data_IF_086502369465
#
_entry.id   IF_086502369465
#
_cell.length_a   1.000
_cell.length_b   1.000
_cell.length_c   1.000
_cell.angle_alpha   90.00
_cell.angle_beta   90.00
_cell.angle_gamma   90.00
#
_symmetry.space_group_name_H-M   'P 1'
#
loop_
_entity.id
_entity.type
_entity.pdbx_description
1 polymer ?
#
# COMPACT_ATOMS: atom_id res chain seq x y z
N UNK A 1 62.54 20.46 24.65
CA UNK A 1 61.76 20.59 23.60
C UNK A 1 61.09 19.55 22.97
N UNK A 2 60.61 18.04 23.74
CA UNK A 2 60.64 17.07 22.71
C UNK A 2 59.37 16.00 23.34
N UNK A 3 58.74 15.99 23.62
CA UNK A 3 57.74 15.20 23.95
C UNK A 3 56.00 15.20 23.34
N UNK A 4 55.94 16.11 22.78
CA UNK A 4 54.66 17.19 22.03
C UNK A 4 54.71 16.49 20.75
N UNK A 5 55.16 15.50 19.87
CA UNK A 5 55.24 15.58 18.19
C UNK A 5 54.69 13.55 18.11
N UNK A 6 55.00 12.92 19.10
CA UNK A 6 54.84 11.35 19.00
C UNK A 6 53.39 10.91 19.41
N UNK A 7 52.56 11.63 19.83
CA UNK A 7 51.17 11.56 19.88
C UNK A 7 50.05 11.39 19.31
N UNK A 8 50.43 11.66 17.70
CA UNK A 8 49.19 12.09 16.79
C UNK A 8 49.47 10.89 15.95
N UNK A 9 50.35 9.91 16.26
CA UNK A 9 50.50 8.62 15.59
C UNK A 9 49.86 7.36 15.68
N UNK A 10 49.00 7.01 16.17
CA UNK A 10 48.79 5.81 16.87
C UNK A 10 47.31 5.70 16.58
N UNK A 11 46.15 6.35 15.42
CA UNK A 11 45.17 5.42 15.00
C UNK A 11 45.62 4.31 14.04
N UNK A 12 45.55 2.84 15.08
CA UNK A 12 45.52 1.83 14.48
C UNK A 12 45.31 1.69 12.73
N UNK A 13 46.11 0.76 11.99
CA UNK A 13 45.67 0.58 10.78
C UNK A 13 44.73 -0.52 11.01
N UNK A 14 43.68 -1.00 11.63
CA UNK A 14 43.00 -1.73 11.69
C UNK A 14 41.73 -1.11 12.07
N UNK A 15 41.38 -0.14 12.47
CA UNK A 15 40.42 0.86 12.83
C UNK A 15 39.87 1.64 11.70
N UNK A 16 40.97 2.40 10.91
CA UNK A 16 40.99 2.69 9.22
C UNK A 16 40.51 2.07 8.01
N UNK A 17 40.67 0.71 8.33
CA UNK A 17 40.32 -0.24 7.58
C UNK A 17 38.82 -0.72 7.57
N UNK A 18 38.27 -0.44 9.18
CA UNK A 18 37.05 -0.86 9.66
C UNK A 18 35.76 -0.08 8.78
N UNK A 19 36.60 1.40 9.55
CA UNK A 19 35.43 2.76 8.69
C UNK A 19 35.54 2.66 7.52
N UNK A 20 36.58 2.49 6.77
CA UNK A 20 36.37 2.46 5.46
C UNK A 20 35.34 1.55 4.75
N UNK A 21 35.85 0.50 5.03
CA UNK A 21 34.32 -0.85 4.59
C UNK A 21 33.26 -0.80 5.29
N UNK A 22 32.68 0.41 6.27
CA UNK A 22 31.91 0.25 6.97
C UNK A 22 31.17 1.43 5.61
N UNK A 23 31.67 2.52 5.33
CA UNK A 23 31.89 3.67 4.91
C UNK A 23 31.56 3.07 3.31
N UNK A 24 31.75 1.82 2.76
CA UNK A 24 31.66 1.64 1.47
C UNK A 24 30.62 0.69 1.12
N UNK A 25 30.47 -0.14 1.93
CA UNK A 25 29.00 -1.12 2.72
C UNK A 25 27.67 -0.03 2.36
N UNK A 26 28.09 1.04 3.72
CA UNK A 26 26.67 2.21 3.46
C UNK A 26 26.67 2.74 2.18
N UNK A 27 27.74 2.98 1.50
CA UNK A 27 27.64 3.99 0.25
C UNK A 27 26.66 3.00 -0.80
N UNK A 28 27.65 1.75 -1.07
CA UNK A 28 26.47 0.63 -1.72
C UNK A 28 25.40 0.51 -1.52
N UNK A 29 24.65 0.52 -0.02
CA UNK A 29 23.46 0.25 0.41
C UNK A 29 22.18 1.50 -0.09
N UNK A 30 22.64 2.82 0.11
CA UNK A 30 22.19 3.98 -0.24
C UNK A 30 21.96 3.83 -2.01
N UNK A 31 23.38 3.43 -2.97
CA UNK A 31 23.57 3.56 -4.14
C UNK A 31 21.83 2.27 -4.49
N UNK A 32 22.08 0.95 -3.97
CA UNK A 32 21.32 0.32 -4.42
C UNK A 32 19.73 0.24 -3.99
N UNK A 33 19.65 1.50 -2.94
CA UNK A 33 18.27 1.71 -2.41
C UNK A 33 17.69 2.83 -3.50
N UNK A 34 18.57 3.86 -3.61
CA UNK A 34 18.55 4.59 -4.94
C UNK A 34 17.81 4.25 -6.27
N UNK A 35 18.94 3.07 -7.08
CA UNK A 35 18.29 2.66 -8.00
C UNK A 35 16.94 1.68 -7.68
N UNK A 36 16.85 1.29 -6.77
CA UNK A 36 14.85 0.93 -6.79
C UNK A 36 14.38 1.67 -6.90
N UNK A 37 14.51 2.83 -6.08
CA UNK A 37 13.39 4.01 -6.13
C UNK A 37 13.41 4.78 -7.62
N UNK A 38 14.36 4.94 -8.67
CA UNK A 38 14.34 5.04 -9.82
C UNK A 38 13.78 4.29 -10.84
N UNK A 39 14.02 2.91 -10.82
CA UNK A 39 13.26 1.86 -11.25
C UNK A 39 11.93 1.71 -11.06
N UNK A 40 11.13 2.41 -10.00
CA UNK A 40 9.93 2.77 -10.28
C UNK A 40 8.86 4.33 -10.86
N UNK A 41 9.79 5.05 -11.05
CA UNK A 41 9.23 6.18 -11.16
C UNK A 41 8.88 6.08 -12.81
N UNK A 42 9.04 5.78 -13.69
CA UNK A 42 8.47 5.59 -15.22
C UNK A 42 6.99 4.96 -14.60
N UNK A 43 6.67 3.84 -13.63
CA UNK A 43 5.06 3.72 -13.17
C UNK A 43 4.31 5.32 -12.73
N UNK A 44 5.49 6.45 -12.77
CA UNK A 44 3.98 7.32 -11.90
C UNK A 44 3.75 8.19 -13.64
N UNK A 45 4.43 8.25 -14.40
CA UNK A 45 3.68 8.42 -15.68
C UNK A 45 2.36 8.13 -16.04
N UNK A 46 1.83 7.15 -15.72
CA UNK A 46 0.37 6.49 -16.14
C UNK A 46 -0.25 6.77 -15.05
N UNK A 47 0.01 7.02 -13.86
CA UNK A 47 -0.72 7.34 -12.64
C UNK A 47 -0.81 8.34 -12.52
N UNK A 48 0.02 9.17 -13.02
CA UNK A 48 -0.23 10.69 -13.46
C UNK A 48 -1.53 11.11 -14.58
N UNK A 49 -1.02 10.20 -15.45
CA UNK A 49 -2.22 10.35 -16.11
C UNK A 49 -3.94 10.30 -15.89
N UNK A 50 -3.70 9.24 -15.26
CA UNK A 50 -4.93 8.39 -14.58
C UNK A 50 -5.35 9.78 -13.22
N UNK A 51 -4.65 10.35 -12.35
CA UNK A 51 -4.68 11.73 -11.72
C UNK A 51 -5.30 12.68 -12.37
N UNK A 52 -4.89 13.31 -13.80
CA UNK A 52 -5.12 14.42 -14.56
C UNK A 52 -6.90 14.28 -14.97
N UNK A 53 -7.62 12.56 -14.69
CA UNK A 53 -8.43 12.25 -15.67
C UNK A 53 -9.73 12.56 -14.29
N UNK A 54 -9.02 11.87 -13.12
CA UNK A 54 -10.08 11.80 -11.93
C UNK A 54 -10.32 12.69 -11.02
N UNK A 55 -11.72 13.10 -11.04
CA UNK A 55 -12.41 14.11 -10.25
C UNK A 55 -11.64 14.98 -8.74
N UNK A 56 -11.40 13.34 -7.92
CA UNK A 56 -11.19 13.54 -6.79
C UNK A 56 -9.43 13.70 -6.64
N UNK A 57 -8.51 13.72 -7.94
CA UNK A 57 -7.05 13.87 -7.43
C UNK A 57 -6.61 14.86 -8.65
N UNK A 58 -7.78 14.94 -9.78
CA UNK A 58 -7.03 16.53 -10.94
C UNK A 58 -6.42 18.25 -10.21
N UNK A 59 -6.19 17.84 -8.46
CA UNK A 59 -6.25 19.18 -8.41
C UNK A 59 -5.48 19.11 -7.13
N UNK A 60 -4.53 17.44 -7.37
CA UNK A 60 -3.46 16.94 -6.29
C UNK A 60 -2.22 17.93 -6.29
N UNK A 61 -1.93 18.86 -5.47
CA UNK A 61 -0.22 19.64 -5.68
C UNK A 61 0.72 18.37 -5.98
N UNK A 62 1.72 18.59 -6.99
CA UNK A 62 2.68 17.85 -7.07
C UNK A 62 3.86 17.63 -5.89
N UNK A 63 3.65 18.38 -4.85
CA UNK A 63 4.51 17.91 -3.61
C UNK A 63 3.66 16.83 -3.03
N UNK A 64 2.32 16.36 -3.29
CA UNK A 64 1.88 15.74 -2.70
C UNK A 64 1.66 14.07 -2.90
N UNK A 65 2.90 14.38 -4.38
CA UNK A 65 2.79 13.07 -4.90
C UNK A 65 4.41 12.18 -4.04
N UNK A 66 4.68 12.83 -3.61
CA UNK A 66 6.20 12.31 -2.18
C UNK A 66 5.10 11.06 -1.60
N UNK A 67 4.11 12.03 -0.96
CA UNK A 67 3.85 11.01 0.40
C UNK A 67 2.94 9.97 -0.30
N UNK A 68 1.66 10.60 -1.47
CA UNK A 68 0.78 9.67 -1.95
C UNK A 68 1.20 8.50 -2.87
N UNK A 69 2.15 8.88 -3.36
CA UNK A 69 2.43 8.10 -4.82
C UNK A 69 3.87 7.47 -4.94
N UNK A 70 5.17 7.87 -4.18
CA UNK A 70 6.42 7.39 -4.02
C UNK A 70 6.13 6.49 -3.31
N UNK A 71 5.64 6.48 -2.03
CA UNK A 71 6.20 4.85 -1.11
C UNK A 71 5.23 3.98 -1.17
N UNK A 72 4.01 3.75 -2.28
CA UNK A 72 3.25 2.63 -2.78
C UNK A 72 4.30 2.08 -3.93
N UNK A 73 4.75 3.01 -4.69
CA UNK A 73 5.92 2.55 -5.93
C UNK A 73 6.99 1.68 -5.66
N UNK A 74 7.65 2.07 -4.38
CA UNK A 74 9.16 2.31 -3.66
C UNK A 74 8.69 0.66 -3.21
N UNK A 75 7.60 0.28 -2.29
CA UNK A 75 6.58 -1.00 -2.25
C UNK A 75 6.45 -1.34 -2.83
N UNK A 76 6.10 -1.68 -3.38
CA UNK A 76 5.68 -2.47 -4.45
C UNK A 76 3.72 -2.92 -3.78
N UNK A 77 3.54 -1.67 -3.10
CA UNK A 77 2.16 -1.66 -2.18
C UNK A 77 1.37 -0.93 -3.30
N UNK A 78 0.88 -1.27 -4.59
CA UNK A 78 0.37 -0.58 -5.34
C UNK A 78 -0.01 -1.40 -6.95
N UNK A 79 -1.21 -1.60 -7.69
CA UNK A 79 -1.34 -1.95 -8.53
C UNK A 79 -2.00 -1.34 -9.95
N UNK A 80 -1.01 -1.15 -11.01
CA UNK A 80 -2.04 -0.75 -12.51
C UNK A 80 -2.39 -1.30 -12.98
N UNK A 81 -3.59 -0.96 -13.78
CA UNK A 81 -4.64 -1.82 -14.25
C UNK A 81 -3.80 -1.48 -15.87
N UNK A 82 -3.82 -1.89 -16.81
CA UNK A 82 -4.05 -1.50 -18.04
C UNK A 82 -4.06 -2.21 -19.18
N UNK A 83 -4.77 -1.75 -19.91
CA UNK A 83 -5.65 -2.20 -21.05
C UNK A 83 -4.96 -2.16 -22.33
N UNK A 84 -3.98 -3.12 -22.96
CA UNK A 84 -3.26 -2.95 -23.64
C UNK A 84 -2.15 -2.02 -23.39
N UNK A 85 -1.61 -0.70 -23.84
CA UNK A 85 -0.43 0.18 -23.88
C UNK A 85 -1.23 1.31 -22.90
N UNK A 86 -2.50 1.28 -22.46
CA UNK A 86 -3.08 2.48 -21.60
C UNK A 86 -3.59 1.84 -20.25
N UNK A 87 -3.13 3.07 -19.41
CA UNK A 87 -3.56 3.09 -18.23
C UNK A 87 -5.21 3.35 -17.93
N UNK A 88 -5.52 2.17 -17.17
CA UNK A 88 -7.61 1.74 -16.94
C UNK A 88 -7.50 2.58 -15.77
N UNK A 89 -6.52 2.03 -14.45
CA UNK A 89 -6.73 2.53 -12.81
C UNK A 89 -5.73 1.84 -12.11
N UNK A 90 -5.85 2.43 -10.87
CA UNK A 90 -5.03 2.25 -9.99
C UNK A 90 -5.07 2.67 -8.66
N UNK A 91 -4.65 1.23 -7.64
CA UNK A 91 -4.96 1.29 -6.64
C UNK A 91 -3.78 1.45 -5.55
N UNK A 92 -3.32 1.49 -4.58
CA UNK A 92 -2.55 1.52 -3.56
C UNK A 92 -2.97 1.44 -2.25
N UNK A 93 -2.26 0.55 -1.42
CA UNK A 93 -2.59 0.21 -0.09
C UNK A 93 -1.14 0.23 1.06
N UNK A 94 -1.28 0.06 1.98
CA UNK A 94 -0.62 0.36 3.21
C UNK A 94 -0.79 -0.97 3.94
N UNK A 95 0.17 -1.10 4.97
CA UNK A 95 -0.11 -2.22 6.42
C UNK A 95 0.28 -0.78 7.33
N UNK A 96 -0.70 -0.87 8.38
CA UNK A 96 -0.66 -0.04 9.40
C UNK A 96 -0.99 -1.02 10.64
N UNK A 97 -0.17 -0.33 12.39
CA UNK A 97 -0.43 -0.67 12.86
C UNK A 97 -1.58 0.51 13.65
N UNK A 98 -2.18 -0.03 14.73
CA UNK A 98 -2.94 0.69 15.19
C UNK A 98 -2.86 2.32 15.71
N UNK A 99 -1.73 2.82 15.92
CA UNK A 99 -1.10 4.26 16.33
C UNK A 99 -0.99 4.61 14.30
N UNK A 100 -0.64 4.03 13.63
CA UNK A 100 -0.71 4.35 12.10
C UNK A 100 -2.18 4.87 11.93
N UNK A 101 -3.01 3.91 12.28
CA UNK A 101 -4.32 3.88 11.90
C UNK A 101 -5.31 5.18 12.63
N UNK A 102 -5.29 5.25 13.84
CA UNK A 102 -5.54 6.45 14.26
C UNK A 102 -5.12 7.69 14.06
N UNK A 103 -3.96 7.88 13.23
CA UNK A 103 -3.07 9.11 12.24
C UNK A 103 -3.59 8.94 11.16
N UNK A 104 -3.87 8.11 10.55
CA UNK A 104 -4.58 8.04 9.45
C UNK A 104 -6.20 8.97 9.19
N UNK A 105 -6.98 8.82 10.20
CA UNK A 105 -7.92 9.50 10.77
C UNK A 105 -8.19 10.94 10.99
N UNK A 106 -6.33 11.25 12.13
CA UNK A 106 -6.74 12.60 12.40
C UNK A 106 -5.81 13.14 11.58
N UNK A 107 -5.61 12.83 9.88
CA UNK A 107 -4.68 13.42 9.03
C UNK A 107 -5.64 13.42 7.97
N UNK A 108 -6.88 13.63 8.07
CA UNK A 108 -7.39 13.44 6.95
C UNK A 108 -7.59 12.18 5.88
N UNK A 109 -7.41 11.45 6.20
CA UNK A 109 -6.44 9.64 5.29
C UNK A 109 -5.27 10.47 4.89
N UNK A 110 -4.48 10.90 4.97
CA UNK A 110 -3.06 10.84 4.76
C UNK A 110 -2.32 10.37 5.40
N UNK A 111 -1.20 9.42 5.01
CA UNK A 111 0.09 8.55 5.78
C UNK A 111 1.45 9.14 5.63
N UNK A 112 2.31 9.34 6.40
CA UNK A 112 3.40 8.95 6.37
C UNK A 112 4.31 8.44 5.63
N UNK A 113 5.67 8.59 4.94
CA UNK A 113 6.03 7.41 4.39
C UNK A 113 6.54 6.12 5.13
N UNK A 114 6.71 7.06 6.87
CA UNK A 114 6.79 5.22 7.34
C UNK A 114 5.99 4.31 7.90
N UNK A 115 4.82 5.18 7.66
CA UNK A 115 3.45 4.30 7.90
C UNK A 115 2.93 3.06 7.36
N UNK A 116 3.16 3.53 5.65
CA UNK A 116 3.25 2.81 4.50
C UNK A 116 3.23 1.22 5.14
N UNK A 117 4.08 0.75 5.46
CA UNK A 117 4.32 -0.75 6.36
C UNK A 117 4.93 -0.58 7.63
N UNK A 118 4.04 -0.42 8.37
CA UNK A 118 4.17 -0.88 10.18
C UNK A 118 3.84 -1.87 11.06
N UNK A 119 2.25 -2.70 9.77
CA UNK A 119 1.89 -3.10 10.50
C UNK A 119 1.24 -4.66 9.68
N UNK A 120 0.20 -4.94 10.59
CA UNK A 120 -0.23 -5.85 9.53
C UNK A 120 -1.95 -5.99 8.71
N UNK A 121 -2.48 -4.54 9.29
CA UNK A 121 -3.92 -4.06 8.99
C UNK A 121 -3.80 -3.40 7.55
N UNK A 122 -4.63 -3.91 6.84
CA UNK A 122 -4.64 -3.76 5.25
C UNK A 122 -5.50 -2.58 4.96
N UNK A 123 -5.29 -1.19 4.75
CA UNK A 123 -5.82 -0.02 4.17
C UNK A 123 -5.77 0.15 2.85
N UNK A 124 -7.06 0.08 1.96
CA UNK A 124 -6.58 1.06 1.02
C UNK A 124 -6.22 2.53 1.30
N UNK A 125 -5.60 2.99 0.60
CA UNK A 125 -5.19 4.03 0.55
C UNK A 125 -5.50 5.35 -1.15
N UNK A 126 -5.38 4.33 -2.17
CA UNK A 126 -6.34 5.55 -2.95
C UNK A 126 -6.17 4.68 -4.17
N UNK A 127 -7.35 5.08 -4.75
CA UNK A 127 -8.20 4.28 -5.54
C UNK A 127 -8.43 5.31 -6.89
N UNK A 128 -8.03 5.08 -8.09
CA UNK A 128 -7.96 5.98 -8.92
C UNK A 128 -8.64 5.17 -10.11
N UNK A 129 -9.93 5.31 -10.65
CA UNK A 129 -10.46 4.89 -11.96
C UNK A 129 -11.67 5.79 -12.34
N UNK A 130 -10.69 6.74 -12.88
CA UNK A 130 -11.56 7.51 -13.66
C UNK A 130 -12.87 7.23 -15.01
N UNK A 131 -12.66 6.26 -15.61
CA UNK A 131 -13.82 5.16 -15.96
C UNK A 131 -14.70 4.14 -15.51
N UNK A 132 -14.25 4.41 -14.06
CA UNK A 132 -15.32 3.55 -13.46
C UNK A 132 -14.86 2.24 -13.16
N UNK A 133 -15.28 1.04 -12.57
CA UNK A 133 -14.78 -0.19 -12.25
C UNK A 133 -14.45 -0.64 -11.00
N UNK A 134 -14.21 0.45 -10.36
CA UNK A 134 -14.01 0.59 -8.60
C UNK A 134 -14.25 -0.64 -7.92
N UNK A 135 -14.95 -1.39 -8.38
CA UNK A 135 -15.85 -2.71 -7.73
C UNK A 135 -15.00 -3.66 -8.26
N UNK A 136 -15.00 -3.88 -9.40
CA UNK A 136 -13.82 -4.86 -10.02
C UNK A 136 -12.48 -5.03 -9.63
N UNK A 137 -11.99 -3.54 -9.61
CA UNK A 137 -10.70 -3.30 -8.86
C UNK A 137 -10.57 -3.99 -7.06
N UNK A 138 -11.76 -3.62 -6.75
CA UNK A 138 -11.69 -4.11 -5.20
C UNK A 138 -12.11 -5.82 -5.16
N UNK A 139 -12.61 -6.55 -6.40
CA UNK A 139 -12.96 -7.49 -6.23
C UNK A 139 -11.72 -8.36 -6.77
N UNK A 140 -10.78 -8.00 -7.65
CA UNK A 140 -9.54 -8.31 -7.78
C UNK A 140 -8.49 -8.35 -6.77
N UNK A 141 -8.50 -7.27 -6.15
CA UNK A 141 -7.70 -7.08 -4.83
C UNK A 141 -8.19 -8.04 -3.84
N UNK A 142 -9.39 -8.51 -3.33
CA UNK A 142 -9.80 -9.23 -2.53
C UNK A 142 -9.49 -10.37 -3.07
N UNK A 143 -9.55 -10.75 -3.91
CA UNK A 143 -9.89 -12.33 -4.95
C UNK A 143 -8.41 -12.90 -5.25
N UNK A 144 -7.23 -11.73 -5.91
CA UNK A 144 -6.29 -12.37 -5.94
C UNK A 144 -5.23 -11.84 -5.34
N UNK A 145 -4.84 -10.52 -4.79
CA UNK A 145 -3.78 -10.22 -3.47
C UNK A 145 -3.72 -10.75 -2.62
N UNK A 146 -5.72 -10.30 -1.85
CA UNK A 146 -5.73 -10.46 -0.38
C UNK A 146 -6.99 -11.55 -0.06
N UNK A 147 -7.05 -12.77 -0.50
CA UNK A 147 -8.02 -13.95 -0.23
C UNK A 147 -8.42 -13.98 1.42
N UNK A 148 -7.67 -13.58 1.68
CA UNK A 148 -7.68 -13.99 3.41
C UNK A 148 -7.71 -12.45 4.71
N UNK A 149 -7.50 -11.51 3.87
CA UNK A 149 -7.42 -10.07 4.82
C UNK A 149 -8.61 -9.67 5.04
N UNK A 150 -9.03 -8.94 6.14
CA UNK A 150 -9.98 -7.73 5.94
C UNK A 150 -9.45 -6.87 5.31
N UNK A 151 -10.33 -6.47 4.34
CA UNK A 151 -9.69 -5.09 3.76
C UNK A 151 -10.42 -3.93 4.29
N UNK A 152 -9.42 -2.87 4.78
CA UNK A 152 -10.07 -1.10 5.33
C UNK A 152 -9.81 -0.62 4.14
N UNK A 153 -10.61 0.62 4.13
CA UNK A 153 -11.23 1.52 3.25
C UNK A 153 -11.44 2.99 3.92
N UNK A 154 -11.15 4.35 3.45
CA UNK A 154 -11.90 5.68 4.38
C UNK A 154 -12.68 5.53 3.45
N UNK A 155 -13.99 5.84 3.82
CA UNK A 155 -15.51 6.28 3.38
C UNK A 155 -15.30 7.81 3.90
N UNK A 156 -16.39 8.68 3.41
CA UNK A 156 -17.51 9.26 4.22
C UNK A 156 -18.24 9.03 4.85
N UNK A 157 -18.79 9.43 6.03
CA UNK A 157 -19.12 9.12 7.18
C UNK A 157 -20.85 10.34 6.97
N UNK A 158 -21.78 9.13 6.71
CA UNK A 158 -23.11 10.29 6.61
C UNK A 158 -23.58 11.00 7.18
N UNK A 159 -23.26 10.66 8.66
CA UNK A 159 -23.98 11.67 9.69
C UNK A 159 -22.93 12.26 10.20
N UNK A 160 -21.80 12.75 10.28
CA UNK A 160 -20.95 13.42 10.73
C UNK A 160 -20.23 14.63 9.70
N UNK A 161 -20.38 13.89 8.31
CA UNK A 161 -19.48 14.56 7.25
C UNK A 161 -18.21 14.24 7.58
N UNK A 162 -17.66 13.30 8.29
CA UNK A 162 -16.04 13.13 8.75
C UNK A 162 -15.99 11.79 7.82
N UNK A 163 -14.85 11.19 8.61
CA UNK A 163 -14.67 9.68 7.65
C UNK A 163 -14.56 8.84 8.73
N UNK A 164 -14.99 7.71 8.38
CA UNK A 164 -14.92 6.60 8.84
C UNK A 164 -14.25 5.23 8.11
N UNK A 165 -14.27 3.83 8.55
CA UNK A 165 -13.85 2.91 8.23
C UNK A 165 -14.85 2.12 7.24
N UNK A 166 -14.89 2.05 6.95
CA UNK A 166 -15.56 0.54 5.92
C UNK A 166 -14.67 -0.37 5.54
N UNK A 167 -14.94 -1.43 5.82
CA UNK A 167 -14.54 -3.31 5.79
C UNK A 167 -14.72 -3.95 4.96
N UNK A 168 -14.33 -4.46 3.92
CA UNK A 168 -14.41 -5.34 3.35
C UNK A 168 -13.88 -6.50 3.84
N UNK A 169 -15.10 -7.92 4.02
CA UNK A 169 -14.60 -9.09 4.34
C UNK A 169 -13.79 -9.83 3.78
N UNK A 170 -12.82 -10.90 4.17
CA UNK A 170 -12.14 -11.95 3.49
C UNK A 170 -12.80 -12.02 2.37
N UNK A 171 -12.31 -12.53 0.91
CA UNK A 171 -12.94 -13.56 -0.25
C UNK A 171 -13.17 -14.87 0.25
N UNK A 172 -12.06 -15.22 0.86
CA UNK A 172 -12.47 -16.58 1.39
C UNK A 172 -13.23 -17.13 2.32
N UNK A 173 -13.89 -16.41 3.20
CA UNK A 173 -15.31 -16.49 4.12
C UNK A 173 -16.06 -16.10 3.34
N UNK A 174 -16.58 -15.32 2.40
CA UNK A 174 -17.38 -15.28 1.50
C UNK A 174 -17.56 -16.68 0.74
N UNK A 175 -16.87 -16.93 -0.04
CA UNK A 175 -17.18 -18.22 -0.76
C UNK A 175 -17.41 -19.40 -0.12
N UNK A 176 -17.19 -19.67 1.23
CA UNK A 176 -17.52 -19.91 2.25
C UNK A 176 -19.03 -20.31 2.82
N UNK A 177 -19.59 -19.06 2.82
CA UNK A 177 -20.59 -18.77 3.29
C UNK A 177 -21.70 -19.24 2.04
N UNK A 178 -21.25 -18.70 0.47
CA UNK A 178 -22.12 -19.19 -0.58
C UNK A 178 -22.39 -20.63 -0.78
N UNK A 179 -20.81 -20.82 -0.29
CA UNK A 179 -21.60 -22.79 -0.77
C UNK A 179 -21.95 -23.27 0.89
N UNK A 180 -22.20 -22.91 1.58
CA UNK A 180 -22.91 -23.35 2.79
C UNK A 180 -24.60 -22.56 2.77
N UNK A 181 -24.90 -21.45 1.95
CA UNK A 181 -26.07 -20.96 1.75
C UNK A 181 -26.37 -22.02 0.54
N UNK A 182 -26.24 -22.25 -0.22
CA UNK A 182 -26.60 -23.41 -1.45
C UNK A 182 -27.21 -24.50 -1.22
N UNK A 183 -26.50 -25.46 0.01
CA UNK A 183 -27.25 -26.53 0.47
C UNK A 183 -28.60 -26.81 1.00
N UNK A 184 -29.08 -25.94 1.30
CA UNK A 184 -30.55 -25.74 1.90
C UNK A 184 -31.72 -25.96 1.13
N UNK A 185 -31.62 -26.27 -0.23
CA UNK A 185 -32.61 -25.72 -0.54
C UNK A 185 -33.26 -27.91 -1.57
N UNK A 186 -32.02 -28.55 -0.93
CA UNK A 186 -32.68 -29.98 -1.32
C UNK A 186 -33.22 -31.02 -0.62
N UNK A 187 -34.53 -30.88 0.21
CA UNK A 187 -34.72 -31.90 1.79
C UNK A 187 -35.72 -31.31 2.24
N UNK A 188 -36.65 -30.46 1.74
CA UNK A 188 -37.85 -30.53 2.27
C UNK A 188 -39.17 -30.27 1.25
N UNK A 189 -38.92 -31.99 0.21
CA UNK A 189 -40.18 -31.87 -0.68
C UNK A 189 -40.32 -33.82 -0.68
N UNK A 190 -40.36 -34.55 0.28
CA UNK A 190 -40.61 -36.04 -0.08
C UNK A 190 -41.51 -36.64 0.89
N UNK A 191 -42.16 -35.77 1.81
CA UNK A 191 -42.98 -36.22 2.93
C UNK A 191 -44.28 -36.32 2.83
N UNK A 192 -44.63 -35.44 1.89
CA UNK A 192 -46.31 -35.38 1.29
C UNK A 192 -47.01 -35.67 0.32
N UNK A 193 -46.76 -37.11 0.18
CA UNK A 193 -47.49 -38.18 -0.57
C UNK A 193 -47.10 -39.72 -0.25
N UNK A 194 -48.54 -39.84 0.69
CA UNK A 194 -48.84 -41.46 0.65
C UNK A 194 -49.27 -41.55 2.22
N UNK A 195 -50.84 -41.37 2.33
CA UNK A 195 -51.55 -42.83 2.04
C UNK A 195 -50.92 -44.29 2.35
#
# INVERSE_FOLDING_TARGET
MTKKQEQQQKESPMMKTSEAEENAALKEHIHAQSLKVLQRLPAMGPVIMLYMQSSHRRYQFISDLEWLLLPPLVSGQCKLYMKKEYPISFISWAFLDEAAEKRLFQNGGKLRPEDWKCGDRLWIIDIVAPFGGVENMLADIQKNEFPDQVIRLIAPDLKTGGITARELPPYSSMQRNAAEGSGIDGQTEADVRKM
#
